data_IF_422111203717
#
_entry.id   IF_422111203717
#
_cell.length_a   1.000
_cell.length_b   1.000
_cell.length_c   1.000
_cell.angle_alpha   90.00
_cell.angle_beta   90.00
_cell.angle_gamma   90.00
#
_symmetry.space_group_name_H-M   'P 1'
#
loop_
_entity.id
_entity.type
_entity.pdbx_description
1 polymer ?
#
# COMPACT_ATOMS: atom_id res chain seq x y z
N UNK A 1 -8.30 1.05 10.86
CA UNK A 1 -8.67 0.26 9.64
C UNK A 1 -9.73 1.67 9.46
N UNK A 2 -9.69 2.52 8.76
CA UNK A 2 -10.73 3.46 8.64
C UNK A 2 -11.37 2.48 7.62
N UNK A 3 -12.73 2.72 7.38
CA UNK A 3 -14.09 2.41 6.95
C UNK A 3 -14.70 4.19 6.22
N UNK A 4 -15.02 4.03 4.88
CA UNK A 4 -15.92 4.90 4.46
C UNK A 4 -15.18 6.27 4.02
N UNK A 5 -13.98 5.63 3.57
CA UNK A 5 -13.02 6.79 3.73
C UNK A 5 -12.96 7.92 2.66
N UNK A 6 -13.96 7.53 1.60
CA UNK A 6 -14.29 8.58 0.55
C UNK A 6 -15.97 8.40 0.41
N UNK A 7 -16.17 9.42 -0.51
CA UNK A 7 -17.72 9.13 -0.82
C UNK A 7 -17.98 8.13 -1.85
N UNK A 8 -19.15 7.31 -1.92
CA UNK A 8 -18.96 6.62 -2.77
C UNK A 8 -19.00 6.71 -4.14
N UNK A 9 -19.07 8.09 -4.75
CA UNK A 9 -19.70 8.68 -6.16
C UNK A 9 -17.96 8.90 -6.04
N UNK A 10 -16.75 9.10 -5.57
CA UNK A 10 -15.37 9.06 -5.54
C UNK A 10 -14.48 7.78 -5.52
N UNK A 11 -15.42 6.67 -5.23
CA UNK A 11 -14.57 5.22 -5.38
C UNK A 11 -15.11 4.83 -6.58
N UNK A 12 -16.15 5.48 -7.17
CA UNK A 12 -16.71 5.33 -8.72
C UNK A 12 -15.56 5.61 -9.73
N UNK A 13 -15.40 7.12 -9.51
CA UNK A 13 -14.94 7.90 -10.03
C UNK A 13 -13.07 7.23 -10.25
N UNK A 14 -12.93 6.60 -8.94
CA UNK A 14 -11.35 6.03 -8.94
C UNK A 14 -11.22 4.84 -9.77
N UNK A 15 -12.40 4.17 -9.64
CA UNK A 15 -12.26 2.67 -10.21
C UNK A 15 -12.31 2.90 -11.51
N UNK A 16 -13.28 3.73 -12.31
CA UNK A 16 -13.20 4.37 -13.64
C UNK A 16 -11.93 4.92 -14.22
N UNK A 17 -11.19 5.80 -13.23
CA UNK A 17 -10.00 6.03 -13.90
C UNK A 17 -9.17 4.81 -13.61
N UNK A 18 -8.66 3.89 -13.06
CA UNK A 18 -8.13 2.78 -12.67
C UNK A 18 -8.23 2.35 -14.21
N UNK A 19 -9.68 1.53 -14.64
CA UNK A 19 -10.49 0.94 -16.08
C UNK A 19 -9.73 1.63 -17.14
N UNK A 20 -9.67 3.56 -17.23
CA UNK A 20 -9.53 3.80 -18.36
C UNK A 20 -8.02 3.91 -18.51
N UNK A 21 -7.21 3.85 -17.72
CA UNK A 21 -5.88 3.35 -17.48
C UNK A 21 -5.46 2.14 -17.26
N UNK A 22 -5.98 1.38 -17.99
CA UNK A 22 -5.30 -0.25 -18.30
C UNK A 22 -3.93 -0.48 -18.38
N UNK A 23 -3.35 0.20 -19.68
CA UNK A 23 -1.75 0.26 -19.99
C UNK A 23 -1.39 1.28 -19.44
N UNK A 24 -1.42 1.84 -18.36
CA UNK A 24 -0.15 2.09 -17.63
C UNK A 24 0.28 1.69 -16.70
N UNK A 25 -0.93 0.26 -16.25
CA UNK A 25 0.11 -0.61 -15.32
C UNK A 25 0.64 -1.92 -15.82
N UNK A 26 2.34 -1.40 -15.11
CA UNK A 26 3.29 -2.34 -15.26
C UNK A 26 3.20 -3.17 -14.34
N UNK A 27 3.87 -4.28 -14.58
CA UNK A 27 4.46 -5.46 -13.92
C UNK A 27 5.00 -4.89 -12.75
N UNK A 28 4.64 -4.92 -11.40
CA UNK A 28 5.60 -4.00 -10.17
C UNK A 28 6.86 -4.70 -9.97
N UNK A 29 7.99 -3.65 -9.77
CA UNK A 29 9.39 -4.05 -9.64
C UNK A 29 9.90 -4.11 -7.64
N UNK A 30 10.22 -4.91 -7.62
CA UNK A 30 10.86 -4.79 -5.91
C UNK A 30 12.31 -4.17 -5.88
N UNK A 31 13.02 -3.46 -6.70
CA UNK A 31 14.00 -3.11 -6.73
C UNK A 31 14.58 -1.94 -8.06
N UNK A 32 14.93 -0.78 -8.44
CA UNK A 32 14.77 0.03 -9.29
C UNK A 32 15.17 -1.01 -10.69
N UNK A 33 15.55 -2.26 -10.89
CA UNK A 33 15.08 -2.21 -12.57
C UNK A 33 14.95 -4.13 -12.35
N UNK A 34 14.70 -4.96 -11.26
CA UNK A 34 14.36 -5.86 -11.01
C UNK A 34 13.03 -6.88 -10.91
N UNK A 35 12.72 -7.48 -11.78
CA UNK A 35 11.66 -8.03 -11.45
C UNK A 35 11.43 -9.18 -10.62
N UNK A 36 10.89 -10.00 -9.72
CA UNK A 36 11.09 -10.77 -8.91
C UNK A 36 9.88 -11.44 -9.02
N UNK A 37 9.10 -12.47 -9.98
CA UNK A 37 7.68 -13.18 -9.57
C UNK A 37 7.70 -13.90 -8.32
N UNK A 38 8.82 -14.28 -8.33
CA UNK A 38 8.95 -15.26 -6.95
C UNK A 38 8.59 -14.78 -5.81
N UNK A 39 8.59 -13.39 -5.61
CA UNK A 39 8.33 -12.24 -4.40
C UNK A 39 7.24 -11.66 -4.50
N UNK A 40 6.75 -10.91 -5.32
CA UNK A 40 5.51 -10.42 -6.46
C UNK A 40 5.28 -10.78 -7.37
N UNK A 41 3.94 -10.54 -7.64
CA UNK A 41 3.31 -10.61 -8.59
C UNK A 41 1.81 -9.65 -8.43
N UNK A 42 2.12 -8.28 -8.99
CA UNK A 42 1.18 -7.23 -9.42
C UNK A 42 1.73 -6.17 -10.17
N UNK A 43 0.59 -5.74 -10.72
CA UNK A 43 0.62 -4.74 -11.54
C UNK A 43 0.36 -3.05 -10.83
N UNK A 44 1.33 -2.24 -11.20
CA UNK A 44 0.71 -0.72 -10.85
C UNK A 44 1.40 0.59 -11.61
N UNK A 45 0.70 1.36 -11.16
CA UNK A 45 1.33 2.66 -11.94
C UNK A 45 1.56 3.58 -10.91
N UNK A 46 2.63 4.81 -11.05
CA UNK A 46 3.01 6.06 -10.51
C UNK A 46 1.80 6.90 -10.91
N UNK A 47 1.58 6.58 -11.73
CA UNK A 47 0.18 7.89 -12.52
C UNK A 47 -1.01 7.96 -12.11
N UNK A 48 -1.04 8.66 -10.57
CA UNK A 48 -2.85 8.77 -10.20
C UNK A 48 -3.67 10.07 -10.85
N UNK A 49 -3.39 11.08 -11.55
CA UNK A 49 -3.70 12.49 -12.03
C UNK A 49 -3.96 12.67 -10.91
N UNK A 50 -5.12 13.53 -10.76
CA UNK A 50 -5.85 14.44 -10.06
C UNK A 50 -5.45 13.47 -7.96
N UNK A 51 -5.78 12.08 -8.39
CA UNK A 51 -5.86 11.40 -6.39
C UNK A 51 -4.80 11.42 -6.31
N UNK A 52 -3.54 11.86 -6.85
CA UNK A 52 -2.03 11.88 -6.35
C UNK A 52 -2.23 12.45 -4.88
N UNK A 53 -2.32 13.82 -5.27
CA UNK A 53 -2.66 15.45 -4.33
C UNK A 53 -3.57 14.94 -3.40
N UNK A 54 -4.85 14.25 -3.93
CA UNK A 54 -6.00 14.25 -2.77
C UNK A 54 -5.66 13.30 -1.50
N UNK A 55 -5.03 12.07 -2.13
CA UNK A 55 -4.21 10.81 -1.16
C UNK A 55 -3.11 11.28 -0.01
N UNK A 56 -2.33 12.03 -0.84
CA UNK A 56 -1.20 13.02 -0.25
C UNK A 56 -1.45 13.83 0.98
N UNK A 57 -2.70 14.58 0.54
CA UNK A 57 -3.21 15.43 1.60
C UNK A 57 -3.75 14.90 2.86
N UNK A 58 -5.21 14.23 2.36
CA UNK A 58 -5.55 12.78 2.95
C UNK A 58 -4.58 12.66 4.01
N UNK A 59 -3.93 11.85 3.84
CA UNK A 59 -2.80 10.93 4.23
C UNK A 59 -1.71 11.73 5.57
N UNK A 60 -1.33 13.25 4.87
CA UNK A 60 -0.82 14.24 5.85
C UNK A 60 -1.47 14.58 7.33
N UNK A 61 -3.14 15.01 6.76
CA UNK A 61 -3.87 15.33 7.43
C UNK A 61 -4.04 14.01 9.07
N UNK A 62 -3.67 13.00 8.38
CA UNK A 62 -3.96 11.58 9.55
C UNK A 62 -2.90 12.05 10.21
N UNK A 63 -1.08 12.20 9.67
CA UNK A 63 -0.27 11.72 10.33
C UNK A 63 -0.39 11.95 11.84
N UNK A 64 -0.98 13.30 12.83
CA UNK A 64 -0.62 13.40 13.91
C UNK A 64 -1.37 12.32 14.72
N UNK A 65 -2.88 12.45 14.55
CA UNK A 65 -3.87 10.63 14.69
C UNK A 65 -3.09 9.71 14.98
N UNK A 66 -2.62 9.37 13.89
CA UNK A 66 -1.98 8.28 13.57
C UNK A 66 -1.04 7.62 14.65
N UNK A 67 0.33 8.46 14.22
CA UNK A 67 1.44 8.29 15.05
C UNK A 67 1.00 8.54 16.90
N UNK A 68 -0.39 9.25 17.04
CA UNK A 68 -0.61 9.11 18.35
C UNK A 68 -1.28 7.70 19.05
N UNK A 69 -1.87 6.98 18.19
CA UNK A 69 -2.71 5.67 17.55
C UNK A 69 -1.78 4.86 17.71
N UNK A 70 -0.92 4.59 17.12
CA UNK A 70 0.27 3.70 16.83
C UNK A 70 1.45 4.09 17.91
N UNK A 71 1.46 4.57 18.89
CA UNK A 71 2.45 5.15 19.90
C UNK A 71 3.47 5.30 19.44
N UNK A 72 3.50 5.95 18.09
CA UNK A 72 4.77 6.22 17.50
C UNK A 72 5.56 7.63 17.77
N UNK A 73 6.70 8.17 17.82
CA UNK A 73 7.32 9.04 18.19
C UNK A 73 6.24 10.52 17.03
N UNK A 74 6.17 11.83 17.42
CA UNK A 74 6.01 12.43 16.28
C UNK A 74 7.09 12.80 15.35
N UNK A 75 6.66 12.83 14.23
CA UNK A 75 7.91 13.49 13.41
C UNK A 75 7.69 14.34 12.18
N UNK A 76 7.81 15.03 11.69
CA UNK A 76 7.64 15.82 10.66
C UNK A 76 7.67 15.68 8.78
N UNK A 77 6.64 14.94 8.83
CA UNK A 77 6.60 14.40 7.17
C UNK A 77 7.20 15.18 5.75
N UNK A 78 8.30 14.39 5.20
CA UNK A 78 9.31 15.39 4.03
C UNK A 78 8.39 15.01 2.80
N UNK A 79 7.99 13.80 2.89
CA UNK A 79 7.12 13.78 1.60
C UNK A 79 6.33 12.22 1.57
N UNK A 80 5.00 12.49 0.56
CA UNK A 80 4.41 11.14 1.11
C UNK A 80 4.52 10.54 -0.71
N UNK A 81 4.56 9.30 -0.68
CA UNK A 81 4.88 8.42 -2.35
C UNK A 81 3.92 7.79 -2.07
N UNK A 82 3.26 8.00 -3.93
CA UNK A 82 1.34 7.11 -4.02
C UNK A 82 1.89 6.58 -5.12
N UNK A 83 1.10 4.72 -4.92
CA UNK A 83 1.58 4.04 -6.43
C UNK A 83 -0.03 2.92 -5.97
N UNK A 84 -0.47 3.30 -7.13
CA UNK A 84 -1.86 2.65 -7.66
C UNK A 84 -1.90 0.96 -8.11
N UNK A 85 -2.12 0.07 -7.22
CA UNK A 85 -1.90 -1.30 -8.13
C UNK A 85 -3.28 -2.15 -7.78
N UNK A 86 -2.86 -2.74 -9.09
CA UNK A 86 -3.97 -3.92 -9.11
C UNK A 86 -3.20 -5.12 -8.80
N UNK A 87 -4.05 -6.21 -8.07
CA UNK A 87 -3.40 -7.55 -7.71
C UNK A 87 -4.69 -8.46 -8.40
N UNK A 88 -4.35 -9.27 -9.63
CA UNK A 88 -5.04 -9.68 -10.44
C UNK A 88 -5.04 -11.83 -9.98
N UNK A 89 -5.50 -12.36 -11.15
CA UNK A 89 -5.26 -14.11 -10.26
C UNK A 89 -4.20 -14.52 -10.09
N UNK A 90 -4.02 -15.42 -9.36
CA UNK A 90 -2.43 -15.60 -8.80
C UNK A 90 -1.38 -14.56 -8.50
N UNK A 91 -1.84 -13.26 -8.37
CA UNK A 91 -1.05 -11.84 -7.41
C UNK A 91 -0.85 -12.11 -6.27
N UNK A 92 0.59 -11.81 -5.33
CA UNK A 92 0.56 -12.01 -4.45
C UNK A 92 1.56 -11.12 -4.32
N UNK A 93 2.01 -10.43 -2.62
CA UNK A 93 3.26 -10.22 -2.36
C UNK A 93 4.09 -11.00 -1.13
N UNK A 94 5.02 -11.40 -1.00
CA UNK A 94 5.40 -12.14 -0.27
C UNK A 94 5.82 -10.99 1.31
N UNK A 95 5.98 -11.89 2.64
CA UNK A 95 6.63 -11.20 3.73
C UNK A 95 7.68 -10.23 3.44
N UNK A 96 7.55 -8.78 3.99
CA UNK A 96 8.41 -7.55 3.32
C UNK A 96 8.06 -6.75 4.25
N UNK A 97 8.68 -6.01 4.37
CA UNK A 97 8.54 -4.80 5.33
C UNK A 97 8.85 -3.41 3.83
N UNK A 98 7.85 -2.10 4.32
CA UNK A 98 8.36 -1.19 3.84
C UNK A 98 9.40 0.00 4.26
N UNK A 99 9.83 0.05 5.03
CA UNK A 99 11.36 0.79 5.42
C UNK A 99 12.27 0.53 4.70
N UNK A 100 12.98 1.17 4.05
CA UNK A 100 14.21 0.93 3.32
C UNK A 100 15.02 1.02 3.79
N UNK A 101 16.01 -0.24 4.59
CA UNK A 101 16.65 -0.47 5.61
C UNK A 101 18.40 -0.28 4.78
N UNK A 102 19.37 -0.26 5.46
CA UNK A 102 20.61 -0.34 5.33
C UNK A 102 21.43 0.02 3.73
N UNK A 103 21.02 -0.89 3.12
CA UNK A 103 21.28 -0.96 1.36
C UNK A 103 20.99 0.27 0.78
N UNK A 104 20.36 1.18 1.42
CA UNK A 104 19.77 2.47 0.54
C UNK A 104 20.63 3.36 1.37
N UNK A 105 21.60 3.70 1.32
CA UNK A 105 22.40 4.57 2.29
C UNK A 105 22.39 6.28 1.82
N UNK A 106 22.42 6.14 0.26
CA UNK A 106 22.10 7.22 -0.51
C UNK A 106 20.94 8.21 -0.30
N UNK A 107 19.94 7.66 0.21
CA UNK A 107 18.07 7.90 0.26
C UNK A 107 18.52 8.55 1.79
N UNK A 108 18.26 10.28 1.52
CA UNK A 108 18.24 11.39 2.82
C UNK A 108 16.60 11.10 3.66
N UNK A 109 15.75 9.74 3.14
CA UNK A 109 14.29 9.53 3.47
C UNK A 109 14.48 8.58 3.98
N UNK A 110 13.45 8.25 4.90
CA UNK A 110 12.78 6.64 5.26
C UNK A 110 11.51 7.25 5.60
N UNK A 111 10.81 5.47 5.25
CA UNK A 111 9.46 5.39 5.17
C UNK A 111 8.64 5.08 6.54
N UNK A 112 8.24 5.80 7.22
CA UNK A 112 7.38 5.36 8.72
C UNK A 112 5.77 5.32 8.58
N UNK A 113 5.26 5.26 7.74
CA UNK A 113 3.98 4.92 7.67
C UNK A 113 3.93 4.41 6.35
N UNK A 114 2.80 3.35 6.53
CA UNK A 114 2.63 2.78 4.89
C UNK A 114 0.90 2.64 5.14
N UNK A 115 0.36 3.37 3.98
CA UNK A 115 -1.12 3.20 3.83
C UNK A 115 -1.99 2.57 3.04
N UNK A 116 -3.24 1.75 2.72
CA UNK A 116 -3.01 1.10 1.95
C UNK A 116 -4.74 1.17 1.71
N UNK A 117 -4.82 1.91 0.46
CA UNK A 117 -6.60 1.99 0.86
C UNK A 117 -6.98 1.18 -0.70
N UNK A 118 -8.17 0.58 -0.24
CA UNK A 118 -8.76 -0.43 -0.80
C UNK A 118 -10.27 -0.08 -1.33
N UNK A 119 -10.38 -0.24 -3.30
CA UNK A 119 -11.24 0.22 -3.85
C UNK A 119 -11.25 -0.99 -5.07
N UNK A 120 -12.21 -1.52 -5.36
CA UNK A 120 -12.71 -2.39 -6.27
C UNK A 120 -14.48 -2.27 -6.59
N UNK A 121 -14.73 -3.03 -7.70
CA UNK A 121 -16.13 -3.18 -8.43
C UNK A 121 -16.96 -3.86 -7.05
N UNK A 122 -18.06 -3.63 -8.09
CA UNK A 122 -19.42 -4.19 -6.98
C UNK A 122 -19.96 -5.13 -7.92
N UNK A 123 -20.49 -6.20 -7.70
CA UNK A 123 -20.18 -6.85 -6.48
C UNK A 123 -18.69 -7.57 -6.31
N UNK A 124 -18.22 -7.89 -5.34
CA UNK A 124 -16.32 -8.08 -5.48
C UNK A 124 -16.42 -9.55 -6.17
N UNK A 125 -15.40 -9.23 -7.04
CA UNK A 125 -15.35 -10.55 -7.55
C UNK A 125 -13.69 -11.30 -7.75
N UNK A 126 -13.35 -10.75 -7.11
CA UNK A 126 -11.76 -12.20 -6.46
C UNK A 126 -12.10 -12.33 -4.91
N UNK A 127 -11.30 -13.42 -4.59
CA UNK A 127 -10.77 -14.06 -3.31
C UNK A 127 -9.42 -13.70 -2.75
N UNK A 128 -9.20 -13.84 -1.41
CA UNK A 128 -7.91 -13.99 -0.45
C UNK A 128 -7.31 -12.16 -0.92
N UNK A 129 -6.58 -12.33 -0.73
CA UNK A 129 -5.87 -10.52 -1.28
C UNK A 129 -5.50 -10.18 -0.02
N UNK A 130 -5.63 -10.43 1.43
CA UNK A 130 -5.92 -10.35 2.56
C UNK A 130 -4.57 -9.97 3.30
N UNK A 131 -4.56 -8.59 3.68
CA UNK A 131 -3.41 -8.18 3.96
C UNK A 131 -2.52 -8.77 5.39
N UNK A 132 -2.18 -9.18 5.56
CA UNK A 132 -1.72 -10.14 6.46
C UNK A 132 0.00 -10.00 7.40
N UNK A 133 -0.61 -9.49 8.56
CA UNK A 133 -0.11 -8.30 9.19
C UNK A 133 0.96 -9.03 10.73
N UNK A 134 2.18 -9.05 10.38
CA UNK A 134 2.82 -10.14 11.26
C UNK A 134 3.05 -9.03 12.62
N UNK A 135 3.20 -10.56 14.01
CA UNK A 135 3.90 -9.69 15.19
C UNK A 135 5.00 -9.19 15.04
N UNK A 136 5.34 -7.99 16.28
CA UNK A 136 7.12 -7.94 15.66
C UNK A 136 7.76 -8.04 16.81
N UNK A 137 8.92 -9.48 16.34
CA UNK A 137 9.59 -9.40 17.90
C UNK A 137 10.00 -11.09 17.79
N UNK A 138 11.04 -11.78 18.48
CA UNK A 138 11.39 -13.18 18.03
C UNK A 138 10.44 -14.68 18.76
N UNK A 139 9.87 -13.74 19.34
CA UNK A 139 8.64 -14.96 20.08
C UNK A 139 7.47 -15.01 18.94
N UNK A 140 7.36 -14.30 18.07
CA UNK A 140 6.09 -13.76 17.23
C UNK A 140 6.00 -13.93 15.85
N UNK A 141 7.09 -14.29 15.32
CA UNK A 141 7.07 -14.87 14.06
C UNK A 141 5.89 -15.35 12.88
N UNK A 142 5.20 -16.25 13.87
CA UNK A 142 4.32 -16.75 13.21
C UNK A 142 2.70 -16.31 13.89
N UNK A 143 2.91 -15.02 14.82
CA UNK A 143 1.84 -14.47 15.29
C UNK A 143 1.31 -13.42 13.68
N UNK A 144 0.36 -13.38 13.52
CA UNK A 144 -0.25 -12.93 12.33
C UNK A 144 -1.82 -11.90 12.46
N UNK A 145 -2.30 -11.53 11.90
CA UNK A 145 -3.60 -11.22 11.50
C UNK A 145 -3.76 -10.70 10.41
N UNK A 146 -4.66 -11.31 9.60
CA UNK A 146 -5.41 -10.90 8.30
C UNK A 146 -6.35 -10.01 8.44
N UNK A 147 -6.15 -8.59 7.37
CA UNK A 147 -7.27 -7.86 7.08
C UNK A 147 -7.50 -8.01 5.97
N UNK A 148 -8.51 -8.33 5.73
CA UNK A 148 -9.58 -8.09 4.77
C UNK A 148 -9.22 -6.68 4.13
N UNK A 149 -9.76 -6.93 2.37
CA UNK A 149 -9.37 -5.70 1.55
C UNK A 149 -11.02 -4.90 1.11
N UNK A 150 -11.81 -4.64 2.77
CA UNK A 150 -12.61 -3.91 2.31
C UNK A 150 -12.68 -3.37 1.28
N UNK A 151 -13.89 -3.11 0.33
CA UNK A 151 -13.92 -1.45 -0.33
C UNK A 151 -13.84 -0.45 0.47
N UNK A 152 -13.45 0.67 0.14
CA UNK A 152 -13.81 1.83 0.80
C UNK A 152 -13.25 1.99 1.90
N UNK A 153 -11.82 0.78 2.55
CA UNK A 153 -11.15 1.08 3.70
C UNK A 153 -10.17 1.36 3.61
N UNK A 154 -9.19 2.14 4.54
CA UNK A 154 -8.13 2.86 4.50
C UNK A 154 -7.17 2.18 5.91
N UNK A 155 -6.48 1.32 5.51
CA UNK A 155 -5.61 0.83 6.55
C UNK A 155 -4.65 1.51 6.28
N UNK A 156 -3.93 1.65 7.69
CA UNK A 156 -2.36 2.32 8.12
C UNK A 156 -1.69 1.72 9.44
N UNK A 157 -0.66 1.01 8.82
CA UNK A 157 0.54 0.79 9.88
C UNK A 157 1.94 1.07 9.67
N UNK A 158 2.93 0.71 10.65
CA UNK A 158 4.33 1.31 10.80
C UNK A 158 4.79 0.46 9.77
N UNK A 159 5.99 1.65 8.76
CA UNK A 159 6.59 0.62 7.97
C UNK A 159 7.41 -0.10 8.12
N UNK A 160 7.53 -0.55 9.27
CA UNK A 160 8.83 -1.71 9.47
C UNK A 160 8.24 -2.47 10.16
N UNK A 161 7.12 -2.72 10.15
CA UNK A 161 5.75 -4.12 10.69
C UNK A 161 5.79 -4.69 9.06
N UNK A 162 6.63 -6.02 9.65
CA UNK A 162 6.41 -7.28 8.33
C UNK A 162 4.83 -7.60 8.14
N UNK A 163 4.99 -7.26 6.81
CA UNK A 163 3.64 -7.87 6.35
C UNK A 163 3.79 -8.52 4.88
N UNK A 164 2.58 -9.02 4.69
CA UNK A 164 2.43 -9.81 2.94
C UNK A 164 1.09 -9.58 2.45
N UNK A 165 0.54 -9.74 1.16
CA UNK A 165 -0.38 -10.12 0.78
C UNK A 165 -0.48 -11.34 0.44
N UNK A 166 -1.29 -11.80 0.93
CA UNK A 166 -2.04 -13.51 0.66
C UNK A 166 -1.82 -13.48 -0.86
N UNK A 167 -1.98 -14.60 -1.31
CA UNK A 167 -2.60 -14.90 -3.08
C UNK A 167 -4.39 -14.65 -3.40
N UNK A 168 -4.55 -13.61 -4.32
CA UNK A 168 -5.78 -13.47 -4.65
C UNK A 168 -6.11 -13.96 -5.79
N UNK A 169 -7.66 -14.95 -5.49
CA UNK A 169 -8.03 -15.58 -6.69
C UNK A 169 -9.20 -15.03 -7.65
N UNK A 170 -8.91 -14.94 -8.77
CA UNK A 170 -9.50 -14.09 -9.39
C UNK A 170 -10.21 -15.06 -10.47
N UNK A 171 -10.85 -15.46 -10.52
CA UNK A 171 -11.18 -16.70 -11.81
C UNK A 171 -11.67 -16.08 -13.04
N UNK A 172 -12.54 -14.98 -13.32
CA UNK A 172 -11.99 -14.02 -14.21
C UNK A 172 -11.26 -13.45 -15.31
N UNK A 173 -10.04 -13.53 -14.51
CA UNK A 173 -8.92 -12.48 -14.88
C UNK A 173 -9.12 -11.36 -15.47
N UNK A 174 -10.21 -10.95 -15.61
CA UNK A 174 -10.73 -9.23 -16.13
C UNK A 174 -10.14 -8.43 -15.05
N UNK A 175 -9.13 -7.09 -16.05
CA UNK A 175 -8.61 -6.48 -15.18
C UNK A 175 -9.63 -5.44 -14.27
N UNK A 176 -11.00 -5.49 -14.03
CA UNK A 176 -12.00 -4.92 -13.17
C UNK A 176 -12.37 -5.56 -12.20
N UNK A 177 -12.15 -7.09 -12.23
CA UNK A 177 -12.45 -7.75 -11.33
C UNK A 177 -11.43 -8.01 -10.57
N UNK A 178 -9.89 -7.23 -10.28
CA UNK A 178 -8.85 -6.79 -9.69
C UNK A 178 -9.04 -6.61 -8.23
N UNK A 179 -8.17 -6.97 -7.13
CA UNK A 179 -7.93 -6.17 -6.04
C UNK A 179 -7.10 -5.33 -6.32
N UNK A 180 -7.94 -3.85 -6.75
CA UNK A 180 -7.04 -2.37 -6.47
C UNK A 180 -6.90 -2.01 -5.13
N UNK A 181 -5.91 -1.37 -5.08
CA UNK A 181 -5.25 -0.29 -3.58
C UNK A 181 -4.57 0.97 -4.28
N UNK A 182 -4.57 1.77 -3.37
CA UNK A 182 -3.68 2.94 -3.24
C UNK A 182 -2.26 2.53 -2.47
N UNK A 183 -1.50 2.35 -2.51
CA UNK A 183 -0.53 2.59 -1.43
C UNK A 183 0.10 3.72 -1.15
N UNK A 184 0.46 4.59 0.03
CA UNK A 184 0.79 5.77 0.44
C UNK A 184 2.14 5.35 1.31
N UNK A 185 2.50 5.84 1.14
CA UNK A 185 3.84 5.99 2.53
C UNK A 185 4.88 7.13 2.50
N UNK A 186 4.12 7.22 3.68
CA UNK A 186 4.89 9.10 4.69
C UNK A 186 6.26 9.04 4.79
N UNK A 187 6.98 10.07 4.28
CA UNK A 187 8.65 9.75 4.67
C UNK A 187 8.99 10.74 5.79
N UNK A 188 10.00 10.64 6.35
CA UNK A 188 10.72 11.74 7.34
C UNK A 188 12.39 11.69 6.77
N UNK A 189 12.93 13.19 6.83
CA UNK A 189 14.25 13.12 6.59
C UNK A 189 15.02 12.55 7.26
N UNK A 190 15.44 10.93 7.07
CA UNK A 190 17.48 11.13 8.09
C UNK A 190 17.48 12.38 9.01
N UNK A 191 17.95 11.84 10.12
CA UNK A 191 18.96 12.74 10.81
C UNK A 191 20.82 13.18 10.02
N UNK A 192 20.81 14.31 9.88
CA UNK A 192 21.96 14.58 9.37
C UNK A 192 22.94 13.58 10.32
N UNK A 193 23.62 13.25 10.56
CA UNK A 193 24.97 12.42 11.59
C UNK A 193 25.93 13.99 11.48
N UNK A 194 25.91 14.24 12.59
CA UNK A 194 26.88 15.52 12.48
C UNK A 194 28.42 14.90 12.77
N UNK A 195 28.97 15.89 11.64
CA UNK A 195 30.50 15.09 11.44
C UNK A 195 30.93 15.52 13.22
#
# INVERSE_FOLDING_TARGET
MLQDFLSEGTVADLLDFALSRQSDFEPTRLRRDSLEPSNRISSGSRNLGTYREMFKSKMLGLVPELTARLKMPSFDPSAVETEIVAHGDGAFYKRHIDTQTALYQDIDQIRLLSGVYYFNAEPKSFGGGALRLYAIGDAAAEDFVDIEPLRNSFLVFPSWAPHEVTTVTCPSKRFIDSRFAINCWVHRRKAVKGK
#
